data_IF_903269169093
#
_entry.id   IF_903269169093
#
_cell.length_a   1.000
_cell.length_b   1.000
_cell.length_c   1.000
_cell.angle_alpha   90.00
_cell.angle_beta   90.00
_cell.angle_gamma   90.00
#
_symmetry.space_group_name_H-M   'P 1'
#
loop_
_entity.id
_entity.type
_entity.pdbx_description
1 polymer ?
#
# COMPACT_ATOMS: atom_id res chain seq x y z
N UNK A 1 -22.45 -17.10 20.19
CA UNK A 1 -20.98 -16.68 20.22
C UNK A 1 -20.84 -16.08 19.05
N UNK A 2 -20.73 -14.54 19.72
CA UNK A 2 -20.54 -13.32 18.69
C UNK A 2 -18.85 -13.38 18.21
N UNK A 3 -18.74 -13.45 17.21
CA UNK A 3 -17.47 -13.36 16.51
C UNK A 3 -17.04 -12.06 16.89
N UNK A 4 -15.72 -12.40 17.40
CA UNK A 4 -14.69 -11.11 17.70
C UNK A 4 -13.63 -11.13 16.90
N UNK A 5 -14.09 -11.21 15.58
CA UNK A 5 -12.56 -11.36 15.02
C UNK A 5 -12.65 -9.56 14.26
N UNK A 6 -13.15 -8.97 14.39
CA UNK A 6 -13.61 -7.40 13.73
C UNK A 6 -12.56 -6.43 14.55
N UNK A 7 -11.48 -6.47 14.05
CA UNK A 7 -10.71 -5.47 14.69
C UNK A 7 -10.26 -3.50 13.90
N UNK A 8 -10.76 -2.38 14.82
CA UNK A 8 -10.50 -1.63 14.39
C UNK A 8 -9.40 -1.15 14.27
N UNK A 9 -8.58 -0.85 13.38
CA UNK A 9 -7.35 0.04 13.16
C UNK A 9 -7.32 1.33 13.38
N UNK A 10 -6.72 2.36 14.30
CA UNK A 10 -6.30 3.21 13.73
C UNK A 10 -4.69 3.87 13.44
N UNK A 11 -4.76 4.58 12.31
CA UNK A 11 -3.59 5.46 11.41
C UNK A 11 -2.75 5.72 12.27
N UNK A 12 -3.52 6.95 13.10
CA UNK A 12 -2.85 7.90 13.99
C UNK A 12 -1.59 7.12 14.93
N UNK A 13 -2.11 5.87 15.68
CA UNK A 13 -1.40 5.28 16.66
C UNK A 13 -0.70 4.10 15.97
N UNK A 14 -0.38 4.37 14.53
CA UNK A 14 -0.49 3.04 14.23
C UNK A 14 1.83 3.42 14.05
N UNK A 15 2.98 1.96 14.01
CA UNK A 15 3.69 2.00 13.77
C UNK A 15 4.43 2.45 12.19
N UNK A 16 5.36 3.47 12.65
CA UNK A 16 5.93 3.96 11.43
C UNK A 16 7.03 2.64 11.13
N UNK A 17 7.25 1.98 10.01
CA UNK A 17 8.10 1.22 8.98
C UNK A 17 9.29 2.45 8.95
N UNK A 18 10.38 1.88 8.49
CA UNK A 18 11.97 2.40 7.56
C UNK A 18 11.12 3.49 6.87
N UNK A 19 10.33 3.11 5.75
CA UNK A 19 10.26 3.85 4.15
C UNK A 19 9.24 4.62 4.45
N UNK A 20 8.83 5.11 6.00
CA UNK A 20 7.30 6.29 6.09
C UNK A 20 5.99 6.18 6.11
N UNK A 21 6.43 4.36 5.54
CA UNK A 21 4.87 3.98 5.64
C UNK A 21 4.50 3.22 6.87
N UNK A 22 2.77 3.38 7.61
CA UNK A 22 2.44 3.45 8.69
C UNK A 22 1.62 1.98 8.77
N UNK A 23 1.74 1.14 9.36
CA UNK A 23 1.49 -0.53 9.17
C UNK A 23 0.24 -0.34 9.81
N UNK A 24 -0.79 -0.81 9.10
CA UNK A 24 -2.49 -0.74 9.66
C UNK A 24 -2.81 -2.39 9.85
N UNK A 25 -2.55 -3.22 8.70
CA UNK A 25 -3.23 -4.59 9.48
C UNK A 25 -2.03 -5.64 8.83
N UNK A 26 -2.11 -6.55 9.39
CA UNK A 26 -1.61 -7.80 8.62
C UNK A 26 -2.45 -9.33 9.53
N UNK A 27 -2.52 -9.57 8.59
CA UNK A 27 -3.32 -10.86 8.45
C UNK A 27 -2.51 -11.98 7.47
N UNK A 28 -3.03 -13.70 7.32
CA UNK A 28 -2.16 -14.43 6.40
C UNK A 28 -1.55 -14.53 5.50
N UNK A 29 -2.99 -13.42 4.67
CA UNK A 29 -2.52 -13.71 3.17
C UNK A 29 -2.53 -12.21 2.62
N UNK A 30 -2.86 -11.03 3.61
CA UNK A 30 -2.57 -9.93 3.05
C UNK A 30 -2.04 -8.31 4.45
N UNK A 31 -1.22 -7.80 4.16
CA UNK A 31 -0.86 -6.82 4.90
C UNK A 31 -1.30 -5.68 4.39
N UNK A 32 -1.91 -4.41 5.13
CA UNK A 32 -2.04 -3.02 4.70
C UNK A 32 -1.08 -2.10 5.54
N UNK A 33 -1.02 -1.07 4.74
CA UNK A 33 0.44 0.02 4.94
C UNK A 33 -0.12 1.22 4.22
N UNK A 34 0.02 2.15 5.08
CA UNK A 34 -0.87 3.58 4.82
C UNK A 34 0.76 4.28 4.36
N UNK A 35 0.93 5.23 3.27
CA UNK A 35 1.90 6.19 3.59
C UNK A 35 1.05 7.35 3.28
N UNK A 36 1.53 8.62 3.67
CA UNK A 36 0.27 9.50 3.87
C UNK A 36 1.41 10.48 4.05
N UNK A 37 0.68 11.92 2.74
CA UNK A 37 1.76 13.25 2.44
C UNK A 37 3.03 12.90 2.44
N UNK A 38 3.35 11.64 1.92
CA UNK A 38 4.81 11.82 0.68
C UNK A 38 5.14 12.87 0.56
N UNK A 39 6.29 13.81 0.25
CA UNK A 39 6.53 14.19 -0.87
C UNK A 39 7.34 13.97 -2.10
N UNK A 40 7.15 14.48 -3.54
CA UNK A 40 7.51 14.14 -4.12
C UNK A 40 8.85 12.99 -4.36
N UNK A 41 9.30 12.36 -4.39
CA UNK A 41 10.94 11.63 -3.68
C UNK A 41 11.67 11.02 -4.96
N UNK A 42 12.50 10.73 -4.69
CA UNK A 42 13.01 9.99 -5.82
C UNK A 42 12.47 8.05 -6.41
N UNK A 43 12.49 7.46 -7.12
CA UNK A 43 11.66 6.18 -7.44
C UNK A 43 12.55 5.05 -6.38
N UNK A 44 11.27 4.84 -5.56
CA UNK A 44 11.95 3.25 -4.96
C UNK A 44 12.54 2.36 -5.79
N UNK A 45 13.90 1.39 -5.16
CA UNK A 45 14.13 0.64 -5.96
C UNK A 45 13.07 -0.27 -6.49
N UNK A 46 12.70 -0.87 -7.68
CA UNK A 46 11.88 -2.14 -7.86
C UNK A 46 12.31 -3.16 -7.16
N UNK A 47 11.03 -3.71 -6.14
CA UNK A 47 11.43 -4.96 -5.45
C UNK A 47 10.38 -5.94 -5.94
N UNK A 48 10.96 -7.14 -5.85
CA UNK A 48 9.99 -8.77 -6.25
C UNK A 48 9.55 -8.94 -4.90
N UNK A 49 8.24 -9.29 -4.83
CA UNK A 49 7.66 -10.14 -3.55
C UNK A 49 6.73 -10.92 -4.02
N UNK A 50 6.68 -12.84 -3.36
CA UNK A 50 5.93 -13.57 -3.49
C UNK A 50 4.64 -13.45 -3.32
N UNK A 51 3.70 -12.91 -2.76
CA UNK A 51 2.72 -12.09 -2.34
C UNK A 51 2.00 -10.94 -3.48
N UNK A 52 0.96 -11.12 -3.50
CA UNK A 52 0.16 -9.76 -4.22
C UNK A 52 0.03 -8.71 -3.23
N UNK A 53 0.22 -7.58 -3.66
CA UNK A 53 0.35 -6.25 -3.29
C UNK A 53 -0.96 -5.60 -3.88
N UNK A 54 -2.09 -4.87 -2.82
CA UNK A 54 -2.64 -4.33 -3.24
C UNK A 54 -2.90 -2.66 -2.75
N UNK A 55 -3.25 -1.43 -3.35
CA UNK A 55 -2.67 -0.25 -3.29
C UNK A 55 -3.99 0.51 -3.70
N UNK A 56 -4.26 1.78 -2.76
CA UNK A 56 -5.09 2.56 -2.95
C UNK A 56 -4.69 4.02 -3.13
N UNK A 57 -4.76 5.07 -3.69
CA UNK A 57 -4.56 6.48 -3.80
C UNK A 57 -5.17 6.96 -2.72
N UNK A 58 -5.49 7.82 -1.37
CA UNK A 58 -6.71 8.21 -0.85
C UNK A 58 -6.47 9.49 -0.86
N UNK A 59 -5.60 10.42 -1.27
CA UNK A 59 -5.31 11.72 -1.67
C UNK A 59 -4.13 12.07 -2.61
N UNK A 60 -4.32 12.74 -3.47
CA UNK A 60 -3.37 13.15 -4.27
C UNK A 60 -2.70 12.80 -5.66
N UNK A 61 -1.92 12.32 -6.09
CA UNK A 61 -1.53 11.19 -7.15
C UNK A 61 -0.05 9.94 -6.78
N UNK A 62 -0.11 9.36 -7.10
CA UNK A 62 1.01 8.09 -7.24
C UNK A 62 1.50 7.36 -8.74
N UNK A 63 2.31 7.78 -8.97
CA UNK A 63 3.52 6.81 -10.07
C UNK A 63 4.02 5.44 -9.59
N UNK A 64 3.57 4.51 -10.43
CA UNK A 64 3.69 3.05 -10.22
C UNK A 64 4.27 2.43 -11.06
N UNK A 65 5.24 2.00 -10.70
CA UNK A 65 6.90 1.49 -12.04
C UNK A 65 6.63 0.21 -11.65
N UNK A 66 6.11 -0.91 -12.79
CA UNK A 66 6.25 -1.88 -12.47
C UNK A 66 5.92 -3.01 -13.77
N UNK A 67 7.39 -3.98 -14.27
CA UNK A 67 7.48 -4.98 -15.45
C UNK A 67 7.87 -3.63 -16.64
N UNK A 68 8.12 -2.52 -16.34
CA UNK A 68 8.70 -1.28 -17.31
C UNK A 68 7.55 -0.55 -17.76
N UNK A 69 7.09 -0.64 -16.97
CA UNK A 69 5.23 0.33 -17.21
C UNK A 69 5.49 1.02 -16.36
N UNK A 70 4.81 2.48 -16.50
CA UNK A 70 4.51 3.47 -15.45
C UNK A 70 2.79 3.51 -15.63
N UNK A 71 2.09 3.14 -14.27
CA UNK A 71 0.73 3.86 -14.28
C UNK A 71 0.49 4.76 -13.24
N UNK A 72 -0.32 5.72 -13.66
CA UNK A 72 -0.52 6.97 -12.89
C UNK A 72 -1.68 6.77 -12.59
N UNK A 73 -1.27 6.72 -11.04
CA UNK A 73 -2.51 6.65 -9.90
C UNK A 73 -2.84 7.48 -9.51
N UNK A 74 -4.91 8.37 -9.41
CA UNK A 74 -5.45 8.97 -9.14
C UNK A 74 -6.55 8.69 -8.13
N UNK A 75 -6.96 9.98 -7.44
CA UNK A 75 -7.88 9.81 -6.31
C UNK A 75 -9.12 9.35 -7.06
N UNK A 76 -9.84 8.79 -6.53
CA UNK A 76 -11.04 7.93 -7.47
C UNK A 76 -11.02 7.15 -8.49
N UNK A 77 -10.01 7.00 -8.81
CA UNK A 77 -10.09 5.99 -10.53
C UNK A 77 -9.24 4.71 -10.07
N UNK A 78 -8.34 4.36 -9.02
CA UNK A 78 -7.57 3.17 -9.25
C UNK A 78 -7.98 2.61 -7.65
N UNK A 79 -8.60 0.90 -8.32
CA UNK A 79 -8.62 -0.22 -7.99
C UNK A 79 -7.22 -0.96 -8.62
N UNK A 80 -6.01 -0.65 -8.32
CA UNK A 80 -4.78 -1.24 -8.96
C UNK A 80 -4.86 -2.53 -7.76
N UNK A 81 -5.29 -3.46 -8.44
CA UNK A 81 -4.76 -5.49 -8.26
C UNK A 81 -4.08 -5.52 -9.04
N UNK A 82 -2.37 -5.49 -7.96
CA UNK A 82 -1.11 -6.14 -8.33
C UNK A 82 -1.18 -7.63 -8.08
N UNK A 83 -1.73 -8.31 -9.68
CA UNK A 83 -1.69 -10.30 -9.56
C UNK A 83 0.33 -10.32 -9.57
N UNK A 84 0.87 -10.67 -8.77
CA UNK A 84 2.37 -10.85 -8.86
C UNK A 84 3.18 -10.40 -10.00
N UNK A 85 4.11 -9.23 -9.42
CA UNK A 85 4.73 -8.42 -9.92
C UNK A 85 5.52 -7.45 -9.00
N UNK A 86 6.74 -7.10 -9.38
CA UNK A 86 7.84 -6.84 -8.89
C UNK A 86 7.11 -4.92 -8.82
N UNK A 87 7.06 -4.44 -7.32
CA UNK A 87 6.61 -2.92 -6.92
C UNK A 87 8.07 -2.27 -6.78
#
# INVERSE_FOLDING_TARGET
>A
MSDTTVIKVDSSHSPKGQLGQKYLASGKTISMRLWENEEPNEPKEPTAREYETVGYVISGRAELHIEGQTILLRVSASQTLLTRGFV
#
